data_IF_763249755882
#
_entry.id   IF_763249755882
#
_cell.length_a   1.000
_cell.length_b   1.000
_cell.length_c   1.000
_cell.angle_alpha   90.00
_cell.angle_beta   90.00
_cell.angle_gamma   90.00
#
_symmetry.space_group_name_H-M   'P 1'
#
loop_
_entity.id
_entity.type
_entity.pdbx_description
1 polymer ?
#
# COMPACT_ATOMS: atom_id res chain seq x y z
N UNK A 1 11.61 11.75 1.12
CA UNK A 1 11.83 10.91 1.76
C UNK A 1 11.49 10.47 3.24
N UNK A 2 10.30 10.95 3.21
CA UNK A 2 9.54 10.77 4.33
C UNK A 2 8.70 9.26 4.58
N UNK A 3 8.52 8.99 3.37
CA UNK A 3 7.55 7.99 2.85
C UNK A 3 7.42 6.54 4.12
N UNK A 4 8.84 6.17 3.97
CA UNK A 4 8.94 5.06 4.67
C UNK A 4 9.13 4.69 6.41
N UNK A 5 9.95 6.10 6.58
CA UNK A 5 9.84 6.09 8.32
C UNK A 5 8.28 6.37 9.03
N UNK A 6 7.77 6.53 8.45
CA UNK A 6 5.68 7.10 9.25
C UNK A 6 4.98 5.57 8.52
N UNK A 7 5.57 4.76 7.84
CA UNK A 7 4.49 4.09 7.61
C UNK A 7 4.20 2.59 8.59
N UNK A 8 2.57 2.40 8.81
CA UNK A 8 2.60 0.76 10.09
C UNK A 8 2.39 2.15 11.30
N UNK A 9 2.64 3.52 11.60
CA UNK A 9 1.75 4.49 12.81
C UNK A 9 0.23 4.10 13.50
N UNK A 10 0.41 3.22 14.98
CA UNK A 10 -0.44 3.22 15.31
C UNK A 10 -1.30 4.07 15.00
N UNK A 11 -2.87 3.72 15.64
CA UNK A 11 -3.90 4.86 15.73
C UNK A 11 -3.80 5.64 17.19
N UNK A 12 -3.99 6.49 17.36
CA UNK A 12 -4.04 7.72 18.03
C UNK A 12 -5.04 7.41 19.24
N UNK A 13 -4.54 7.16 20.19
CA UNK A 13 -5.71 7.31 21.48
C UNK A 13 -6.13 8.68 22.11
N UNK A 14 -7.44 8.60 22.06
CA UNK A 14 -7.87 9.86 22.86
C UNK A 14 -6.77 9.98 24.51
N UNK A 15 -6.43 11.12 24.57
CA UNK A 15 -5.80 11.59 25.88
C UNK A 15 -6.55 12.67 26.64
N UNK A 16 -7.47 13.33 25.91
CA UNK A 16 -8.57 14.47 26.03
C UNK A 16 -9.56 13.69 25.72
N UNK A 17 -10.81 13.71 27.07
CA UNK A 17 -12.51 13.56 25.77
C UNK A 17 -12.61 15.07 25.78
N UNK A 18 -13.20 15.14 24.45
CA UNK A 18 -13.92 16.18 23.76
C UNK A 18 -15.20 15.74 23.60
N UNK A 19 -15.82 17.21 23.18
CA UNK A 19 -17.20 17.16 23.00
C UNK A 19 -17.77 16.26 21.67
N UNK A 20 -18.14 14.86 21.27
CA UNK A 20 -17.63 14.50 20.07
C UNK A 20 -16.42 13.18 20.22
N UNK A 21 -15.21 13.15 20.90
CA UNK A 21 -14.73 12.08 21.02
C UNK A 21 -15.46 10.84 22.24
N UNK A 22 -14.59 10.38 21.87
CA UNK A 22 -14.59 8.54 22.28
C UNK A 22 -14.22 9.00 24.17
N UNK A 23 -14.19 8.38 25.19
CA UNK A 23 -13.43 7.97 26.57
C UNK A 23 -12.06 7.77 26.42
N UNK A 24 -11.32 9.01 27.40
CA UNK A 24 -10.32 8.69 27.42
C UNK A 24 -9.80 7.18 27.71
N UNK A 25 -8.74 7.05 27.20
CA UNK A 25 -8.01 5.76 26.30
C UNK A 25 -8.25 4.62 25.13
N UNK A 26 -9.79 5.43 24.68
CA UNK A 26 -9.87 4.94 23.61
C UNK A 26 -9.27 5.16 21.83
N UNK A 27 -9.20 4.29 20.72
CA UNK A 27 -8.78 4.89 20.18
C UNK A 27 -9.69 5.89 19.44
N UNK A 28 -9.14 7.01 18.32
CA UNK A 28 -9.12 7.97 18.00
C UNK A 28 -10.02 8.08 16.71
N UNK A 29 -11.12 8.31 16.42
CA UNK A 29 -11.73 8.37 15.14
C UNK A 29 -11.89 9.86 14.91
N UNK A 30 -12.07 10.55 13.30
CA UNK A 30 -12.60 11.24 13.14
C UNK A 30 -14.07 11.05 12.26
N UNK A 31 -15.35 11.52 12.51
CA UNK A 31 -16.58 11.77 11.16
C UNK A 31 -16.14 12.31 10.10
N UNK A 32 -16.06 11.93 9.22
CA UNK A 32 -16.37 12.65 7.79
C UNK A 32 -17.43 12.00 7.15
N UNK A 33 -18.87 12.50 6.28
CA UNK A 33 -19.36 12.54 5.16
C UNK A 33 -18.82 12.02 3.94
N UNK A 34 -19.08 11.24 3.55
CA UNK A 34 -18.98 10.44 2.15
C UNK A 34 -19.64 11.17 0.97
N UNK A 35 -18.95 11.51 0.36
CA UNK A 35 -20.06 12.12 -0.52
C UNK A 35 -20.57 11.33 -2.13
N UNK A 36 -19.83 10.16 -2.14
CA UNK A 36 -19.47 9.01 -3.08
C UNK A 36 -20.85 8.19 -2.53
N UNK A 37 -20.29 7.54 -1.83
CA UNK A 37 -21.78 7.01 -0.65
C UNK A 37 -22.53 7.38 0.24
N UNK A 38 -23.06 9.20 0.09
CA UNK A 38 -24.36 9.73 0.87
C UNK A 38 -23.83 9.61 2.55
N UNK A 39 -23.43 8.85 3.07
CA UNK A 39 -23.15 8.66 4.36
C UNK A 39 -21.93 9.25 5.25
N UNK A 40 -22.63 9.28 6.25
CA UNK A 40 -21.12 9.44 7.36
C UNK A 40 -20.55 8.44 7.84
N UNK A 41 -18.67 8.51 7.89
CA UNK A 41 -18.10 7.61 7.90
C UNK A 41 -17.27 7.97 9.14
N UNK A 42 -16.93 6.73 9.68
CA UNK A 42 -15.79 7.28 10.79
C UNK A 42 -14.52 6.71 10.22
N UNK A 43 -13.51 7.35 9.83
CA UNK A 43 -11.90 7.45 9.88
C UNK A 43 -10.86 7.53 11.14
N UNK A 44 -10.10 6.47 11.22
CA UNK A 44 -9.05 6.25 12.08
C UNK A 44 -8.69 7.50 11.86
N UNK A 45 -7.46 8.04 13.16
CA UNK A 45 -6.67 8.80 13.52
C UNK A 45 -5.41 8.54 14.27
N UNK A 46 -4.32 8.27 13.44
CA UNK A 46 -3.21 8.06 13.39
C UNK A 46 -2.44 9.17 14.26
N UNK A 47 -1.27 8.57 14.59
CA UNK A 47 -0.31 9.66 15.51
C UNK A 47 0.12 10.31 14.51
N UNK A 48 0.82 11.65 15.30
CA UNK A 48 1.87 12.37 14.84
C UNK A 48 2.76 11.83 14.04
N UNK A 49 3.39 12.18 12.84
CA UNK A 49 4.32 12.21 12.21
C UNK A 49 5.80 12.23 13.09
N UNK A 50 6.81 11.52 13.11
CA UNK A 50 7.93 11.92 13.71
C UNK A 50 9.21 12.51 12.67
N UNK A 51 9.84 12.86 12.87
CA UNK A 51 10.65 13.47 11.97
C UNK A 51 11.93 13.38 12.23
N UNK A 52 12.64 12.80 13.27
CA UNK A 52 13.55 12.78 14.44
C UNK A 52 15.02 12.06 13.22
N UNK A 53 14.56 11.15 12.19
CA UNK A 53 15.56 10.98 10.88
C UNK A 53 16.15 12.60 10.65
N UNK A 54 15.26 13.09 10.35
CA UNK A 54 15.79 14.75 9.51
C UNK A 54 17.04 15.68 9.99
N UNK A 55 17.21 15.02 11.45
CA UNK A 55 18.78 15.51 11.77
C UNK A 55 19.97 15.00 11.65
N UNK A 56 20.11 13.96 11.76
CA UNK A 56 20.93 12.90 11.60
C UNK A 56 21.42 12.97 9.90
N UNK A 57 19.94 12.79 8.96
CA UNK A 57 20.41 12.82 7.72
C UNK A 57 21.10 14.12 6.90
N UNK A 58 20.56 15.10 7.85
CA UNK A 58 20.82 16.85 7.10
C UNK A 58 22.92 16.81 7.88
N UNK A 59 22.70 16.24 9.21
CA UNK A 59 24.50 16.16 9.42
C UNK A 59 25.15 15.37 8.42
N UNK A 60 24.64 14.50 8.53
CA UNK A 60 24.69 13.80 6.63
C UNK A 60 25.98 14.02 5.59
N UNK A 61 24.78 14.88 5.50
CA UNK A 61 24.95 15.57 4.05
C UNK A 61 26.27 16.69 4.39
N UNK A 62 26.21 17.95 5.23
CA UNK A 62 27.30 18.51 5.89
C UNK A 62 28.32 17.91 6.03
N UNK A 63 28.82 16.91 6.59
CA UNK A 63 29.80 15.85 6.78
C UNK A 63 30.49 15.57 5.37
N UNK A 64 29.63 15.39 4.59
CA UNK A 64 29.41 14.71 3.17
C UNK A 64 30.05 15.80 2.55
N UNK A 65 29.87 16.89 2.79
CA UNK A 65 30.35 18.15 1.49
C UNK A 65 31.54 18.69 2.27
N UNK A 66 32.11 18.43 3.38
CA UNK A 66 33.06 18.58 4.19
C UNK A 66 33.93 17.75 3.70
N UNK A 67 33.95 16.42 3.46
CA UNK A 67 35.21 15.23 3.15
C UNK A 67 35.41 15.32 1.90
N UNK A 68 34.67 15.46 0.16
CA UNK A 68 34.54 15.51 -0.35
C UNK A 68 34.59 14.00 -1.45
N UNK A 69 34.75 13.05 -0.42
CA UNK A 69 34.72 11.93 -0.72
C UNK A 69 33.02 11.40 -0.68
N UNK A 70 32.38 10.75 -1.60
CA UNK A 70 31.34 9.88 -1.41
C UNK A 70 31.24 8.45 -1.21
N UNK A 71 31.75 7.79 -0.16
CA UNK A 71 31.76 6.75 0.13
C UNK A 71 29.98 6.44 -0.57
N UNK A 72 29.53 5.22 -1.37
CA UNK A 72 28.38 4.74 -1.50
C UNK A 72 28.44 4.16 -0.07
N UNK A 73 27.01 4.26 0.20
CA UNK A 73 26.40 3.35 1.53
C UNK A 73 25.48 2.54 0.86
N UNK A 74 25.91 1.30 0.82
CA UNK A 74 25.39 0.02 0.63
C UNK A 74 23.37 0.21 1.43
N UNK A 75 22.66 0.80 0.71
CA UNK A 75 21.31 0.30 1.48
C UNK A 75 20.44 -0.92 1.37
N UNK A 76 20.07 -0.95 2.37
CA UNK A 76 18.92 -2.23 2.44
C UNK A 76 18.04 -2.28 1.29
N UNK A 77 17.69 -3.17 0.60
CA UNK A 77 16.72 -3.34 -0.12
C UNK A 77 15.71 -2.53 0.26
N UNK A 78 14.28 -1.90 0.05
CA UNK A 78 13.64 -1.31 0.41
C UNK A 78 12.32 -2.53 0.97
N UNK A 79 11.28 -2.36 1.59
CA UNK A 79 10.38 -3.70 2.08
C UNK A 79 9.38 -3.82 1.16
N UNK A 80 9.31 -3.29 -0.20
CA UNK A 80 8.58 -3.44 -1.08
C UNK A 80 9.47 -3.59 -2.74
N UNK A 81 10.25 -4.14 -2.32
CA UNK A 81 11.32 -4.80 -3.14
C UNK A 81 11.17 -6.38 -3.14
N UNK A 82 10.99 -6.71 -4.14
CA UNK A 82 11.34 -8.65 -3.84
C UNK A 82 12.47 -8.91 -3.45
N UNK A 83 12.86 -9.89 -2.67
CA UNK A 83 14.18 -10.38 -2.05
C UNK A 83 14.18 -11.26 -2.80
N UNK A 84 13.37 -12.16 -3.41
CA UNK A 84 13.98 -13.41 -4.46
C UNK A 84 13.66 -12.57 -5.93
N UNK A 85 14.83 -12.89 -6.34
CA UNK A 85 14.78 -12.90 -8.56
C UNK A 85 13.35 -12.96 -8.95
N UNK A 86 13.31 -12.27 -9.82
CA UNK A 86 12.21 -12.91 -10.83
C UNK A 86 12.48 -14.00 -11.30
N UNK A 87 11.20 -15.23 -11.30
CA UNK A 87 11.50 -16.15 -11.91
C UNK A 87 11.49 -16.26 -13.08
N UNK A 88 11.49 -17.53 -13.72
CA UNK A 88 11.70 -17.10 -15.67
C UNK A 88 10.01 -17.33 -16.59
N UNK A 89 10.04 -16.41 -17.21
CA UNK A 89 8.09 -16.69 -17.81
C UNK A 89 8.18 -18.04 -18.14
N UNK A 90 8.63 -18.93 -18.40
CA UNK A 90 7.69 -20.19 -18.62
C UNK A 90 7.69 -20.38 -17.91
N UNK A 91 7.98 -20.81 -16.35
CA UNK A 91 8.15 -21.58 -15.47
C UNK A 91 6.38 -20.58 -14.61
N UNK A 92 6.29 -19.51 -14.84
CA UNK A 92 5.18 -18.54 -14.28
C UNK A 92 3.90 -18.45 -15.47
N UNK A 93 4.63 -18.90 -16.32
CA UNK A 93 3.23 -19.31 -17.71
C UNK A 93 2.53 -20.81 -17.52
N UNK A 94 3.19 -21.79 -16.93
CA UNK A 94 3.01 -23.14 -16.85
C UNK A 94 2.65 -23.14 -15.46
N UNK A 95 2.48 -22.53 -14.29
CA UNK A 95 2.15 -21.85 -13.44
C UNK A 95 0.41 -21.51 -13.32
N UNK A 96 0.28 -20.66 -14.58
CA UNK A 96 -0.67 -19.37 -14.53
C UNK A 96 -1.82 -20.59 -14.88
N UNK A 97 -2.86 -20.42 -13.61
CA UNK A 97 -3.70 -21.16 -14.41
C UNK A 97 -5.18 -20.07 -14.22
N UNK A 98 -5.74 -20.19 -15.54
CA UNK A 98 -6.35 -19.04 -16.04
C UNK A 98 -8.26 -19.17 -15.03
N UNK A 99 -8.90 -18.62 -14.76
CA UNK A 99 -10.20 -19.16 -14.34
C UNK A 99 -11.02 -19.34 -15.11
N UNK A 100 -11.00 -18.85 -16.35
CA UNK A 100 -11.73 -19.09 -17.33
C UNK A 100 -11.33 -20.62 -18.04
N UNK A 101 -12.32 -21.45 -18.24
CA UNK A 101 -12.16 -22.51 -19.29
C UNK A 101 -11.71 -21.80 -20.91
N UNK A 102 -10.63 -22.10 -21.49
CA UNK A 102 -10.86 -21.95 -22.89
C UNK A 102 -11.89 -22.78 -23.69
N UNK A 103 -12.97 -23.19 -24.00
CA UNK A 103 -13.63 -23.59 -25.14
C UNK A 103 -13.01 -23.65 -26.13
N UNK A 104 -11.79 -24.43 -26.44
CA UNK A 104 -11.78 -24.58 -28.36
C UNK A 104 -12.76 -24.72 -29.13
N UNK A 105 -13.73 -24.30 -29.10
CA UNK A 105 -14.78 -25.00 -30.58
C UNK A 105 -13.72 -24.51 -32.17
N UNK A 106 -14.07 -26.29 -32.63
CA UNK A 106 -13.08 -26.53 -33.80
C UNK A 106 -14.10 -25.69 -34.40
N UNK A 107 -13.77 -24.80 -35.36
CA UNK A 107 -14.82 -24.17 -36.44
C UNK A 107 -15.01 -25.02 -37.45
N UNK A 108 -16.38 -25.46 -37.50
CA UNK A 108 -17.48 -25.80 -38.93
C UNK A 108 -18.63 -24.72 -38.58
N UNK A 109 -19.04 -23.56 -39.50
CA UNK A 109 -19.55 -22.97 -39.66
C UNK A 109 -20.31 -21.33 -38.66
N UNK A 110 -20.13 -20.16 -39.09
CA UNK A 110 -21.28 -19.23 -39.19
C UNK A 110 -21.53 -18.54 -37.97
N UNK A 111 -21.04 -17.19 -37.65
CA UNK A 111 -21.43 -16.52 -36.71
C UNK A 111 -21.20 -16.61 -34.97
N UNK A 112 -20.49 -15.55 -34.66
CA UNK A 112 -19.82 -15.57 -33.22
C UNK A 112 -20.94 -15.04 -32.78
N UNK A 113 -21.87 -15.15 -32.37
CA UNK A 113 -23.14 -14.51 -31.17
C UNK A 113 -22.50 -14.75 -29.84
N UNK A 114 -21.96 -14.34 -29.14
CA UNK A 114 -21.28 -13.60 -28.06
C UNK A 114 -22.66 -14.00 -26.76
N UNK A 115 -22.85 -15.01 -26.33
CA UNK A 115 -23.94 -15.29 -25.54
C UNK A 115 -23.42 -15.10 -23.98
N UNK A 116 -23.18 -14.09 -23.35
CA UNK A 116 -22.97 -14.70 -22.05
C UNK A 116 -24.19 -14.83 -21.44
N UNK A 117 -23.95 -15.87 -20.39
CA UNK A 117 -24.59 -16.50 -19.29
C UNK A 117 -23.84 -16.71 -17.73
N UNK A 118 -24.04 -15.35 -16.73
CA UNK A 118 -23.23 -15.84 -15.94
C UNK A 118 -24.11 -16.30 -14.40
N UNK A 119 -23.94 -17.88 -14.72
CA UNK A 119 -25.30 -18.43 -13.39
C UNK A 119 -23.60 -18.47 -12.20
N UNK A 120 -23.99 -17.56 -11.14
CA UNK A 120 -23.51 -17.91 -9.83
C UNK A 120 -23.85 -18.91 -9.54
N UNK A 121 -22.95 -19.74 -8.85
CA UNK A 121 -23.19 -20.30 -7.85
C UNK A 121 -22.77 -19.89 -6.71
#
# INVERSE_FOLDING_TARGET
>A
MDHNHNVGRPQAVVQQPRKGSSVKGELQYKKSYSKIQKQWVLKPVYEKKKYDYISPMMAGVVKRKQDAMVEAIEQAPAPNIAPVPAPAKEDMVAKHSSRFEVFIVHSRYRRVCVYFSCYCN
#
